data_IF_196303794636
#
_entry.id   IF_196303794636
#
_cell.length_a   1.000
_cell.length_b   1.000
_cell.length_c   1.000
_cell.angle_alpha   90.00
_cell.angle_beta   90.00
_cell.angle_gamma   90.00
#
_symmetry.space_group_name_H-M   'P 1'
#
loop_
_entity.id
_entity.type
_entity.pdbx_description
1 polymer ?
#
# COMPACT_ATOMS: atom_id res chain seq x y z
N UNK A 1 -1.91 -17.68 -21.85
CA UNK A 1 -3.12 -17.69 -21.50
C UNK A 1 -3.37 -17.84 -20.57
N UNK A 2 -3.05 -19.34 -19.71
CA UNK A 2 -3.11 -19.86 -17.92
C UNK A 2 -2.44 -19.16 -17.23
N UNK A 3 -1.13 -18.71 -17.64
CA UNK A 3 -0.09 -17.82 -16.19
C UNK A 3 -1.21 -16.48 -16.39
N UNK A 4 -1.53 -15.47 -17.20
CA UNK A 4 -1.64 -14.42 -17.19
C UNK A 4 -3.03 -14.63 -16.12
N UNK A 5 -4.19 -15.50 -16.48
CA UNK A 5 -5.21 -16.08 -15.82
C UNK A 5 -4.35 -15.91 -14.29
N UNK A 6 -3.94 -16.83 -13.89
CA UNK A 6 -3.43 -17.04 -12.29
C UNK A 6 -2.64 -15.65 -11.97
N UNK A 7 -1.86 -14.79 -12.83
CA UNK A 7 -1.32 -14.14 -11.88
C UNK A 7 -2.15 -12.47 -11.61
N UNK A 8 -3.11 -12.67 -13.09
CA UNK A 8 -4.47 -11.15 -13.24
C UNK A 8 -4.60 -10.84 -11.68
N UNK A 9 -5.22 -11.79 -10.65
CA UNK A 9 -5.48 -11.38 -9.16
C UNK A 9 -4.54 -10.36 -8.17
N UNK A 10 -3.32 -10.97 -8.51
CA UNK A 10 -2.28 -10.30 -7.84
C UNK A 10 -1.88 -8.76 -8.45
N UNK A 11 -2.07 -8.68 -9.80
CA UNK A 11 -1.55 -6.84 -10.23
C UNK A 11 -2.54 -6.46 -10.26
N UNK A 12 -2.38 -5.05 -9.37
CA UNK A 12 -2.70 -4.27 -9.16
C UNK A 12 -2.90 -2.73 -9.55
N UNK A 13 -3.53 -1.88 -10.02
CA UNK A 13 -3.37 -0.19 -10.07
C UNK A 13 -3.35 0.38 -8.89
N UNK A 14 -2.65 1.05 -9.36
CA UNK A 14 -1.73 2.68 -7.98
C UNK A 14 -2.29 4.06 -8.75
N UNK A 15 -3.28 4.46 -7.60
CA UNK A 15 -3.22 6.05 -8.31
C UNK A 15 -2.97 6.64 -6.88
N UNK A 16 -1.82 7.80 -6.93
CA UNK A 16 -0.86 9.08 -6.36
C UNK A 16 -1.31 10.02 -6.63
N UNK A 17 -2.65 11.05 -6.13
CA UNK A 17 -2.78 11.76 -6.26
C UNK A 17 -1.76 13.10 -5.47
N UNK A 18 -1.77 14.28 -6.13
CA UNK A 18 -0.83 15.00 -5.83
C UNK A 18 -1.86 16.79 -5.68
N UNK A 19 -2.27 16.95 -4.64
CA UNK A 19 -1.92 18.52 -4.64
C UNK A 19 -0.86 19.55 -4.95
N UNK A 20 -0.88 19.89 -6.28
CA UNK A 20 0.27 21.38 -6.55
C UNK A 20 -0.63 22.58 -6.67
N UNK A 21 0.59 24.08 -5.96
CA UNK A 21 -0.39 25.40 -6.28
C UNK A 21 0.03 25.30 -7.64
N UNK A 22 -1.25 25.66 -8.23
CA UNK A 22 -1.46 26.13 -9.52
C UNK A 22 -1.33 27.64 -9.61
N UNK A 23 -1.80 28.46 -8.57
CA UNK A 23 -1.97 29.86 -8.47
C UNK A 23 -1.73 30.38 -7.30
N UNK A 24 -1.55 31.07 -7.13
CA UNK A 24 -1.52 32.57 -5.73
C UNK A 24 -1.73 33.71 -6.01
N UNK A 25 -3.18 34.46 -5.45
CA UNK A 25 -4.04 35.23 -5.85
C UNK A 25 -3.78 36.14 -4.43
N UNK A 26 -3.39 37.23 -4.86
CA UNK A 26 -3.46 37.95 -3.51
C UNK A 26 -5.05 38.83 -3.45
N UNK A 27 -5.84 38.37 -2.23
CA UNK A 27 -7.40 38.50 -2.13
C UNK A 27 -7.51 40.00 -1.04
N UNK A 28 -5.89 40.16 -0.51
CA UNK A 28 -6.38 41.48 0.48
C UNK A 28 -4.73 41.66 1.00
N UNK A 29 -4.28 42.22 1.02
CA UNK A 29 -3.27 43.02 2.34
C UNK A 29 -2.72 41.79 2.76
N UNK A 30 -2.94 40.74 3.72
CA UNK A 30 -2.60 39.75 4.33
C UNK A 30 -3.77 38.68 4.03
N UNK A 31 -4.22 38.72 2.98
CA UNK A 31 -4.45 37.33 2.59
C UNK A 31 -4.61 36.84 1.11
N UNK A 32 -3.83 35.33 1.17
CA UNK A 32 -3.72 35.37 0.19
C UNK A 32 -4.73 33.89 -0.35
N UNK A 33 -5.24 33.86 -1.80
CA UNK A 33 -6.30 32.87 -2.24
C UNK A 33 -4.98 31.91 -3.12
N UNK A 34 -4.77 30.20 -2.36
CA UNK A 34 -4.12 29.18 -3.10
C UNK A 34 -5.32 28.41 -3.93
N UNK A 35 -4.63 28.40 -5.88
CA UNK A 35 -5.50 27.52 -6.53
C UNK A 35 -4.86 26.12 -6.28
N UNK A 36 -5.68 25.18 -5.75
CA UNK A 36 -4.91 23.98 -6.11
C UNK A 36 -4.83 22.65 -7.23
N UNK A 37 -3.94 22.55 -7.97
CA UNK A 37 -4.38 21.54 -9.08
C UNK A 37 -4.20 20.01 -8.54
N UNK A 38 -4.88 19.17 -9.24
CA UNK A 38 -4.86 17.91 -8.62
C UNK A 38 -4.22 17.58 -10.13
N UNK A 39 -2.98 16.48 -9.31
CA UNK A 39 -1.86 15.83 -10.69
C UNK A 39 -2.18 14.07 -9.98
N UNK A 40 -2.26 13.36 -10.76
CA UNK A 40 -2.36 12.22 -10.51
C UNK A 40 -1.40 11.28 -11.21
N UNK A 41 -0.79 10.71 -10.68
CA UNK A 41 0.65 9.61 -11.05
C UNK A 41 -0.04 8.21 -11.13
N UNK A 42 -0.22 7.50 -12.35
CA UNK A 42 -0.66 6.32 -12.26
C UNK A 42 0.26 5.08 -12.71
N UNK A 43 -0.03 4.03 -11.86
CA UNK A 43 0.67 2.89 -12.00
C UNK A 43 0.70 1.91 -11.71
N UNK A 44 1.00 0.76 -11.47
CA UNK A 44 0.85 -0.44 -11.27
C UNK A 44 1.44 -0.67 -10.09
N UNK A 45 0.87 -2.22 -9.58
CA UNK A 45 1.90 -3.10 -8.15
C UNK A 45 1.19 -3.89 -8.27
N UNK A 46 1.98 -4.87 -7.45
CA UNK A 46 1.96 -6.76 -7.25
C UNK A 46 1.88 -7.00 -5.70
N UNK A 47 1.10 -7.67 -5.65
CA UNK A 47 0.73 -8.35 -4.18
C UNK A 47 1.44 -8.73 -4.34
N UNK A 48 2.56 -9.30 -2.65
CA UNK A 48 2.93 -10.13 -2.87
C UNK A 48 2.73 -11.06 -1.24
N UNK A 49 1.94 -10.68 -0.60
CA UNK A 49 1.43 -11.25 0.67
C UNK A 49 -0.11 -11.24 1.25
N UNK A 50 -0.14 -12.25 1.45
CA UNK A 50 -1.53 -12.15 1.92
C UNK A 50 -2.16 -11.30 3.14
N UNK A 51 -1.14 -10.56 3.76
CA UNK A 51 -1.16 -9.65 4.62
C UNK A 51 -1.18 -8.17 4.24
N UNK A 52 -1.06 -7.95 2.63
CA UNK A 52 -1.50 -6.32 2.62
C UNK A 52 -0.19 -5.79 1.36
N UNK A 53 1.00 -6.55 1.92
CA UNK A 53 2.09 -6.07 1.14
C UNK A 53 2.37 -5.69 -0.49
N UNK A 54 2.63 -4.91 -1.23
CA UNK A 54 2.43 -4.56 -2.36
C UNK A 54 3.92 -4.04 -2.46
N UNK A 55 4.48 -4.25 -3.82
CA UNK A 55 5.58 -3.69 -4.24
C UNK A 55 5.26 -3.25 -5.84
N UNK A 56 5.92 -2.06 -5.91
CA UNK A 56 5.64 -1.13 -7.48
C UNK A 56 6.99 -0.53 -7.62
N UNK A 57 7.53 0.18 -8.33
CA UNK A 57 8.06 1.59 -8.18
C UNK A 57 8.12 2.39 -8.00
N UNK A 58 9.28 2.84 -7.21
CA UNK A 58 9.59 4.57 -6.77
C UNK A 58 8.58 5.55 -7.28
N UNK A 59 9.29 5.66 -8.64
CA UNK A 59 8.95 6.98 -9.42
C UNK A 59 6.98 6.44 -9.60
N UNK A 60 6.03 5.71 -9.11
CA UNK A 60 4.61 5.59 -9.56
C UNK A 60 4.17 6.31 -7.76
N UNK A 61 5.27 6.36 -6.82
CA UNK A 61 4.89 6.68 -5.46
C UNK A 61 5.84 8.16 -5.20
N UNK A 62 7.01 8.39 -5.90
CA UNK A 62 8.07 9.06 -5.58
C UNK A 62 8.26 10.83 -5.35
N UNK A 63 6.32 11.04 -5.86
CA UNK A 63 6.18 12.43 -4.96
C UNK A 63 5.73 12.80 -3.85
N UNK A 64 6.53 11.84 -2.91
CA UNK A 64 5.99 12.12 -1.25
C UNK A 64 6.85 13.40 -0.65
N UNK A 65 6.52 14.16 -1.21
CA UNK A 65 7.05 15.51 -0.33
C UNK A 65 6.09 16.28 -0.38
N UNK A 66 4.62 16.23 -0.43
CA UNK A 66 3.38 17.03 -0.36
C UNK A 66 2.46 15.98 0.01
N UNK A 67 1.23 16.00 0.72
CA UNK A 67 0.45 15.85 0.71
C UNK A 67 -0.40 14.84 0.03
N UNK A 68 -0.20 12.97 0.28
CA UNK A 68 -0.61 12.45 -1.43
C UNK A 68 -1.84 11.54 -0.20
N UNK A 69 -2.68 11.63 -1.04
CA UNK A 69 -3.45 9.97 -1.15
C UNK A 69 -3.18 9.09 -2.64
N UNK A 70 -2.77 8.02 -1.47
CA UNK A 70 -2.43 6.53 -2.77
C UNK A 70 -3.49 5.57 -2.53
N UNK A 71 -4.13 5.60 -3.40
CA UNK A 71 -4.79 4.60 -3.40
C UNK A 71 -4.73 3.10 -4.61
N UNK A 72 -4.91 1.91 -3.85
CA UNK A 72 -5.07 0.93 -4.74
C UNK A 72 -6.07 0.37 -5.05
N UNK A 73 -6.14 -0.31 -6.35
CA UNK A 73 -7.33 -0.67 -7.35
C UNK A 73 -7.12 -1.92 -7.52
N UNK A 74 -7.89 -3.09 -6.63
CA UNK A 74 -7.55 -4.51 -7.27
C UNK A 74 -8.42 -5.01 -8.62
N UNK A 75 -8.18 -6.21 -8.84
CA UNK A 75 -8.67 -6.41 -9.93
C UNK A 75 -10.20 -6.87 -10.24
N UNK A 76 -10.79 -7.39 -9.03
CA UNK A 76 -11.96 -6.80 -8.94
C UNK A 76 -12.79 -6.43 -8.67
N UNK A 77 -11.87 -5.22 -8.12
CA UNK A 77 -12.75 -3.41 -8.48
C UNK A 77 -12.54 -2.81 -7.41
N UNK A 78 -12.51 -3.87 -6.05
CA UNK A 78 -12.11 -3.53 -4.83
C UNK A 78 -10.92 -2.41 -4.89
N UNK A 79 -11.48 -1.12 -3.91
CA UNK A 79 -10.05 0.01 -3.66
C UNK A 79 -10.38 0.00 -2.38
N UNK A 80 -8.84 0.47 -1.82
CA UNK A 80 -8.51 0.87 -0.66
C UNK A 80 -7.27 1.56 -0.65
N UNK A 81 -6.94 2.68 0.27
CA UNK A 81 -5.97 3.48 0.97
C UNK A 81 -4.81 2.95 0.58
N UNK A 82 -3.65 3.20 0.69
CA UNK A 82 -2.41 2.03 0.58
C UNK A 82 -1.57 3.91 1.65
N UNK A 83 -1.00 2.78 2.22
CA UNK A 83 0.43 3.18 2.58
C UNK A 83 1.72 2.86 2.36
N UNK A 84 2.67 4.11 1.91
CA UNK A 84 4.00 3.85 1.32
C UNK A 84 4.91 3.92 2.97
N UNK A 85 5.26 2.57 2.29
CA UNK A 85 5.99 2.45 4.32
C UNK A 85 7.61 2.30 4.01
N UNK A 86 8.33 1.79 2.91
CA UNK A 86 9.57 1.96 2.03
C UNK A 86 9.81 1.76 1.52
N UNK A 87 11.00 2.14 0.70
CA UNK A 87 11.92 2.46 -0.77
C UNK A 87 13.27 1.93 -1.08
N UNK A 88 13.63 1.81 -2.32
CA UNK A 88 14.36 1.11 -2.82
C UNK A 88 15.33 2.09 -3.63
N UNK A 89 15.44 3.02 -3.63
CA UNK A 89 15.95 4.34 -4.78
C UNK A 89 17.22 3.78 -5.57
N UNK A 90 17.98 2.87 -5.17
CA UNK A 90 18.61 2.17 -6.39
C UNK A 90 18.44 1.10 -7.36
N UNK A 91 16.78 0.38 -6.86
CA UNK A 91 16.51 -0.41 -7.57
C UNK A 91 15.52 -0.23 -8.11
N UNK A 92 14.86 1.05 -7.65
CA UNK A 92 13.59 1.75 -7.68
C UNK A 92 12.36 1.11 -8.20
N UNK A 93 12.23 0.61 -6.81
CA UNK A 93 11.05 0.02 -5.75
C UNK A 93 10.69 0.68 -4.56
N UNK A 94 9.21 0.48 -4.50
CA UNK A 94 8.71 1.15 -3.57
C UNK A 94 7.66 -0.29 -2.73
N UNK A 95 7.38 0.22 -0.88
CA UNK A 95 6.79 -1.16 -0.40
C UNK A 95 5.72 -0.49 -0.27
N UNK A 96 4.43 -0.97 -0.48
CA UNK A 96 2.79 -0.19 -0.20
C UNK A 96 2.48 -1.57 1.23
N UNK A 97 1.44 -0.71 1.74
CA UNK A 97 0.94 -1.76 2.59
C UNK A 97 -0.55 -1.22 2.61
N UNK A 98 -1.48 -1.92 2.67
CA UNK A 98 -3.23 -2.28 2.66
C UNK A 98 -3.97 -2.87 3.34
N UNK A 99 -4.74 -2.63 3.62
CA UNK A 99 -5.74 -3.34 5.24
C UNK A 99 -6.46 -4.12 4.46
N UNK A 100 -6.44 -5.07 3.80
CA UNK A 100 -8.04 -5.48 2.91
C UNK A 100 -7.65 -7.20 3.13
N UNK A 101 -8.95 -7.88 3.44
CA UNK A 101 -8.90 -9.10 3.15
C UNK A 101 -9.10 -9.79 1.82
N UNK A 102 -9.33 -11.12 1.92
CA UNK A 102 -9.11 -12.01 0.44
C UNK A 102 -8.18 -11.34 -0.20
N UNK A 103 -6.78 -11.61 -0.18
CA UNK A 103 -5.87 -10.89 -1.33
C UNK A 103 -5.28 -12.25 -1.59
N UNK A 104 -4.99 -11.71 -3.42
CA UNK A 104 -4.18 -13.10 -3.78
C UNK A 104 -2.93 -13.06 -4.16
N UNK A 105 -1.63 -13.12 -3.38
CA UNK A 105 -0.58 -13.07 -3.70
C UNK A 105 0.21 -13.78 -4.52
N UNK A 106 1.14 -12.96 -5.66
CA UNK A 106 1.56 -13.50 -6.81
C UNK A 106 2.37 -14.27 -6.67
N UNK A 107 2.70 -15.74 -7.02
CA UNK A 107 3.82 -16.80 -7.13
C UNK A 107 4.86 -16.41 -7.45
N UNK A 108 6.05 -16.52 -6.21
CA UNK A 108 7.62 -15.87 -7.11
C UNK A 108 8.25 -16.85 -7.80
N UNK A 109 8.54 -16.33 -9.05
CA UNK A 109 8.89 -17.60 -9.84
C UNK A 109 10.83 -17.03 -9.62
N UNK A 110 11.76 -17.74 -10.35
CA UNK A 110 13.02 -18.21 -10.41
C UNK A 110 13.43 -17.17 -11.72
N UNK A 111 13.95 -15.88 -12.09
CA UNK A 111 14.23 -15.40 -12.59
C UNK A 111 15.81 -16.24 -13.21
N UNK A 112 17.00 -16.58 -12.52
CA UNK A 112 17.65 -16.79 -12.61
C UNK A 112 17.67 -18.49 -13.76
N UNK A 113 16.37 -18.77 -13.93
CA UNK A 113 16.37 -19.98 -14.54
C UNK A 113 15.61 -19.25 -16.00
N UNK A 114 15.34 -17.84 -16.23
CA UNK A 114 14.57 -17.40 -17.59
C UNK A 114 15.97 -17.37 -18.73
N UNK A 115 15.86 -17.69 -19.81
CA UNK A 115 16.48 -17.93 -21.11
C UNK A 115 15.90 -16.87 -22.07
N UNK A 116 16.88 -16.21 -22.61
CA UNK A 116 16.64 -15.16 -23.96
C UNK A 116 16.02 -16.21 -24.65
N UNK A 117 14.79 -15.51 -25.19
CA UNK A 117 13.65 -16.31 -25.95
C UNK A 117 12.66 -17.19 -25.68
N UNK A 118 12.73 -17.10 -24.05
CA UNK A 118 11.83 -17.35 -23.10
C UNK A 118 10.02 -16.51 -23.57
N UNK A 119 8.85 -17.25 -23.45
CA UNK A 119 7.99 -16.01 -23.11
C UNK A 119 7.69 -15.61 -21.67
N UNK A 120 7.30 -14.30 -22.28
CA UNK A 120 6.99 -13.47 -20.86
C UNK A 120 5.78 -12.52 -21.14
N UNK A 121 5.16 -12.23 -19.93
CA UNK A 121 4.36 -11.57 -19.72
C UNK A 121 4.33 -10.05 -19.24
N UNK A 122 4.18 -9.35 -19.95
CA UNK A 122 3.99 -7.85 -18.64
C UNK A 122 2.62 -7.67 -18.73
N UNK A 123 2.24 -7.18 -16.99
CA UNK A 123 0.93 -7.03 -16.91
C UNK A 123 0.93 -5.82 -16.14
N UNK A 124 -0.08 -4.97 -16.25
CA UNK A 124 -0.55 -4.25 -15.41
C UNK A 124 -1.80 -3.05 -15.55
N UNK A 125 -1.75 -1.72 -14.96
CA UNK A 125 -2.91 -1.36 -15.09
C UNK A 125 -3.21 0.37 -15.83
N UNK A 126 -2.51 0.15 -17.05
CA UNK A 126 -2.64 1.82 -17.62
C UNK A 126 -3.61 2.32 -17.68
N UNK A 127 -3.42 3.88 -17.24
CA UNK A 127 -4.47 4.90 -17.38
C UNK A 127 -6.08 4.61 -16.88
N UNK A 128 -5.98 3.83 -15.56
CA UNK A 128 -7.49 3.41 -14.95
C UNK A 128 -8.21 2.83 -16.19
N UNK A 129 -8.15 2.38 -17.13
CA UNK A 129 -8.75 1.92 -17.83
C UNK A 129 -8.81 -0.02 -18.00
N UNK A 130 -8.51 -0.32 -16.69
CA UNK A 130 -8.57 -1.65 -16.14
C UNK A 130 -7.20 -2.23 -17.14
N UNK A 131 -6.71 -3.81 -16.44
CA UNK A 131 -5.90 -4.76 -16.33
C UNK A 131 -5.64 -4.97 -17.75
N UNK A 132 -4.23 -4.63 -18.44
CA UNK A 132 -3.94 -5.23 -19.39
C UNK A 132 -2.64 -5.87 -19.12
N UNK A 133 -2.36 -6.87 -20.61
CA UNK A 133 -1.26 -7.67 -20.54
C UNK A 133 -1.01 -7.81 -22.25
N UNK A 134 0.62 -7.91 -22.36
CA UNK A 134 1.59 -7.47 -23.66
C UNK A 134 2.12 -8.84 -22.99
N UNK A 135 2.17 -9.66 -24.61
CA UNK A 135 3.24 -10.90 -24.98
C UNK A 135 4.42 -10.21 -25.22
N UNK A 136 5.45 -10.95 -24.53
CA UNK A 136 6.87 -10.87 -25.27
C UNK A 136 7.97 -11.98 -25.20
N UNK A 137 9.25 -11.74 -24.77
CA UNK A 137 9.99 -12.81 -24.91
C UNK A 137 11.57 -12.34 -23.95
N UNK A 138 12.02 -12.70 -23.48
CA UNK A 138 13.12 -12.40 -22.18
C UNK A 138 14.31 -11.98 -23.50
N UNK A 139 14.51 -10.62 -24.08
CA UNK A 139 15.53 -10.42 -25.03
C UNK A 139 17.00 -10.42 -24.51
N UNK A 140 17.37 -9.99 -23.08
CA UNK A 140 18.76 -10.19 -22.92
C UNK A 140 17.86 -10.65 -21.24
N UNK A 141 19.57 -10.65 -20.50
CA UNK A 141 19.62 -10.45 -18.66
C UNK A 141 20.74 -10.14 -18.59
N UNK A 142 20.88 -9.06 -18.07
CA UNK A 142 22.21 -8.31 -17.53
C UNK A 142 22.81 -8.85 -16.31
N UNK A 143 24.04 -9.66 -15.99
CA UNK A 143 24.39 -9.62 -14.15
C UNK A 143 25.54 -8.91 -14.28
N UNK A 144 25.01 -7.75 -13.76
CA UNK A 144 26.26 -6.87 -13.85
C UNK A 144 27.27 -7.09 -12.72
N UNK A 145 28.48 -7.88 -12.55
CA UNK A 145 29.36 -8.30 -11.46
C UNK A 145 29.77 -7.10 -11.06
N UNK A 146 29.69 -5.97 -11.36
CA UNK A 146 30.44 -4.54 -10.92
C UNK A 146 29.60 -3.26 -10.83
N UNK A 147 28.47 -3.55 -11.02
CA UNK A 147 27.10 -3.00 -10.27
C UNK A 147 26.07 -3.58 -10.05
N UNK A 148 25.59 -2.89 -8.96
CA UNK A 148 24.51 -3.45 -8.21
C UNK A 148 23.10 -3.63 -8.89
N UNK A 149 23.31 -3.27 -10.14
CA UNK A 149 21.16 -3.64 -11.00
C UNK A 149 21.95 -4.68 -11.99
N UNK A 150 21.52 -5.85 -11.81
CA UNK A 150 20.81 -6.69 -12.75
C UNK A 150 19.10 -6.56 -13.46
N UNK A 151 19.66 -6.59 -14.52
CA UNK A 151 17.80 -6.19 -15.20
C UNK A 151 17.50 -7.14 -15.78
N UNK A 152 15.97 -7.48 -16.70
CA UNK A 152 15.38 -8.40 -17.43
C UNK A 152 15.30 -7.28 -18.44
N UNK A 153 15.69 -7.20 -19.68
CA UNK A 153 15.35 -6.94 -20.65
C UNK A 153 14.52 -7.76 -21.66
N UNK A 154 12.94 -6.66 -22.16
CA UNK A 154 12.13 -7.77 -22.65
C UNK A 154 11.56 -6.86 -24.28
N UNK A 155 10.53 -7.56 -25.07
CA UNK A 155 10.49 -6.58 -26.25
C UNK A 155 8.77 -6.85 -25.97
N UNK A 156 8.34 -7.10 -24.82
CA UNK A 156 6.88 -6.74 -24.19
C UNK A 156 6.69 -5.86 -24.22
N UNK A 157 5.68 -5.25 -24.62
CA UNK A 157 5.02 -3.71 -24.41
C UNK A 157 4.79 -3.11 -23.62
N UNK A 158 5.92 -2.27 -22.57
CA UNK A 158 5.88 -1.38 -21.20
C UNK A 158 5.39 -0.33 -21.82
N UNK A 159 4.29 0.54 -21.51
CA UNK A 159 4.07 1.90 -21.32
C UNK A 159 3.37 2.62 -20.40
N UNK A 160 3.20 3.96 -19.99
CA UNK A 160 3.08 4.17 -18.98
C UNK A 160 1.50 3.96 -18.56
N UNK A 161 2.11 3.58 -17.25
CA UNK A 161 0.97 2.74 -16.12
C UNK A 161 1.28 1.13 -16.14
N UNK A 162 1.90 0.75 -16.96
CA UNK A 162 2.73 -0.53 -16.74
C UNK A 162 4.22 -0.82 -15.82
N UNK A 163 4.17 0.28 -15.47
CA UNK A 163 5.14 0.71 -14.39
C UNK A 163 4.79 -0.13 -12.88
N UNK A 164 5.50 -0.60 -12.35
CA UNK A 164 5.25 -1.39 -11.07
C UNK A 164 4.69 -2.75 -11.50
N UNK A 165 4.12 -2.77 -12.19
CA UNK A 165 3.24 -4.32 -12.76
C UNK A 165 4.33 -5.15 -12.77
N UNK A 166 3.68 -6.83 -12.75
CA UNK A 166 4.59 -7.82 -13.71
C UNK A 166 4.87 -8.24 -14.46
N UNK A 167 6.22 -8.79 -14.49
CA UNK A 167 6.51 -9.43 -16.01
C UNK A 167 6.31 -10.63 -14.75
N UNK A 168 5.86 -11.98 -15.95
CA UNK A 168 5.41 -12.71 -15.63
C UNK A 168 5.65 -14.00 -16.46
N UNK A 169 6.73 -15.72 -15.84
CA UNK A 169 6.90 -16.23 -17.03
C UNK A 169 5.23 -16.86 -17.65
N UNK A 170 5.55 -17.69 -18.77
CA UNK A 170 4.30 -18.91 -19.03
C UNK A 170 3.16 -19.71 -18.25
N UNK A 171 3.84 -19.76 -17.00
CA UNK A 171 3.42 -20.58 -15.45
C UNK A 171 2.16 -19.58 -14.92
N UNK A 172 2.85 -17.99 -15.60
CA UNK A 172 2.06 -16.84 -14.45
C UNK A 172 2.79 -16.90 -12.97
N UNK A 173 4.36 -17.27 -12.74
CA UNK A 173 5.26 -16.97 -11.92
C UNK A 173 5.79 -15.45 -11.99
N UNK A 174 5.98 -14.71 -11.00
CA UNK A 174 6.61 -13.44 -11.02
C UNK A 174 8.62 -13.41 -11.45
N UNK A 175 8.55 -13.13 -12.24
CA UNK A 175 10.17 -13.04 -12.38
C UNK A 175 10.57 -11.46 -12.79
N UNK A 176 9.99 -10.69 -12.53
CA UNK A 176 10.71 -9.12 -12.21
C UNK A 176 9.18 -8.00 -11.95
N UNK A 177 9.88 -7.27 -12.40
CA UNK A 177 8.85 -5.79 -11.88
C UNK A 177 9.14 -4.48 -13.02
N UNK A 178 8.07 -4.48 -13.39
CA UNK A 178 8.22 -3.67 -15.17
C UNK A 178 8.72 -2.34 -14.29
N UNK A 179 9.69 -1.73 -15.09
CA UNK A 179 10.04 -0.19 -14.52
C UNK A 179 10.21 0.71 -15.63
N UNK A 180 10.93 0.63 -16.59
CA UNK A 180 10.94 1.39 -17.40
C UNK A 180 11.35 0.79 -19.37
N UNK A 181 11.36 2.36 -19.85
CA UNK A 181 11.69 1.94 -21.40
C UNK A 181 12.86 2.14 -21.58
N UNK A 182 13.28 1.89 -22.42
CA UNK A 182 14.55 2.72 -23.11
C UNK A 182 14.00 3.37 -24.82
N UNK A 183 14.15 4.50 -24.38
CA UNK A 183 13.37 5.25 -25.50
C UNK A 183 13.89 6.78 -25.77
N UNK A 184 14.52 6.79 -27.28
CA UNK A 184 14.29 8.71 -27.28
C UNK A 184 13.15 9.66 -27.62
N UNK A 185 12.54 9.10 -27.68
CA UNK A 185 10.83 9.32 -27.87
C UNK A 185 10.02 9.61 -27.01
N UNK A 186 10.07 8.95 -25.63
CA UNK A 186 9.34 8.82 -24.72
C UNK A 186 8.61 7.88 -24.73
N UNK A 187 8.07 6.81 -25.83
CA UNK A 187 7.44 5.79 -26.63
C UNK A 187 8.10 4.94 -26.76
N UNK A 188 7.12 3.27 -26.06
CA UNK A 188 7.54 1.87 -25.94
C UNK A 188 8.42 1.75 -27.53
N UNK A 189 9.63 1.61 -27.72
CA UNK A 189 10.78 1.04 -29.38
C UNK A 189 11.04 -0.41 -29.28
N UNK A 190 10.14 -1.03 -28.76
CA UNK A 190 10.59 -2.62 -28.62
C UNK A 190 11.89 -2.97 -27.07
N UNK A 191 11.90 -1.80 -26.51
CA UNK A 191 13.16 -2.66 -25.60
C UNK A 191 12.42 -1.47 -24.16
N UNK A 192 11.70 -2.75 -23.84
CA UNK A 192 11.36 -2.79 -22.09
C UNK A 192 12.55 -3.12 -20.74
N UNK A 193 12.48 -2.82 -19.81
CA UNK A 193 13.23 -3.15 -18.48
C UNK A 193 12.18 -3.51 -17.46
N UNK A 194 12.68 -4.71 -16.51
CA UNK A 194 12.21 -5.27 -14.88
C UNK A 194 13.12 -5.33 -14.59
N UNK A 195 12.90 -5.11 -13.05
CA UNK A 195 13.92 -5.30 -12.04
C UNK A 195 13.78 -6.98 -11.41
N UNK A 196 14.55 -7.62 -11.68
CA UNK A 196 14.56 -8.97 -11.40
C UNK A 196 13.49 -9.55 -9.86
N UNK A 197 12.58 -10.31 -10.19
CA UNK A 197 12.19 -10.86 -8.57
C UNK A 197 13.20 -11.27 -7.64
N UNK A 198 14.13 -12.25 -7.73
CA UNK A 198 14.93 -12.06 -6.57
C UNK A 198 15.52 -10.91 -5.81
N UNK A 199 15.54 -9.64 -6.78
CA UNK A 199 16.34 -8.70 -5.94
C UNK A 199 15.43 -7.62 -5.31
N UNK A 200 14.00 -7.64 -6.55
CA UNK A 200 12.94 -6.95 -5.68
C UNK A 200 12.43 -7.56 -4.48
N UNK A 201 12.38 -9.13 -4.39
CA UNK A 201 11.70 -9.83 -3.38
C UNK A 201 12.57 -9.81 -1.90
N UNK A 202 13.60 -9.60 -2.11
CA UNK A 202 15.26 -9.03 -1.31
C UNK A 202 15.01 -8.20 -0.69
N UNK A 203 14.55 -6.85 -1.59
CA UNK A 203 14.98 -5.90 -1.08
C UNK A 203 13.79 -5.48 -0.25
N UNK A 204 12.88 -5.79 -0.84
CA UNK A 204 10.90 -6.02 0.26
C UNK A 204 11.62 -6.25 1.30
N UNK A 205 11.68 -7.66 1.43
CA UNK A 205 11.87 -8.36 2.79
C UNK A 205 12.72 -7.64 3.85
N UNK A 206 13.89 -7.04 3.49
CA UNK A 206 14.42 -5.99 3.95
C UNK A 206 13.63 -4.99 4.79
N UNK A 207 13.39 -3.75 3.83
CA UNK A 207 12.50 -2.65 4.16
C UNK A 207 11.40 -3.41 4.44
N UNK A 208 10.71 -4.31 4.58
CA UNK A 208 9.11 -4.51 5.53
C UNK A 208 9.97 -4.56 6.90
N UNK A 209 11.19 -5.27 7.34
CA UNK A 209 11.30 -5.51 8.31
C UNK A 209 11.95 -4.36 8.94
N UNK A 210 12.55 -3.56 8.87
CA UNK A 210 13.10 -2.44 9.05
C UNK A 210 11.47 -1.40 9.39
N UNK A 211 10.77 -1.24 8.13
CA UNK A 211 9.65 -0.40 8.46
C UNK A 211 8.62 -1.01 10.07
N UNK A 212 8.73 -2.66 10.16
CA UNK A 212 8.19 -2.75 11.31
C UNK A 212 8.55 -2.61 12.99
N UNK A 213 10.20 -2.65 12.59
CA UNK A 213 11.12 -2.38 13.78
C UNK A 213 10.69 -0.59 13.88
N UNK A 214 10.56 -0.52 12.85
CA UNK A 214 11.01 1.55 13.33
C UNK A 214 9.25 2.06 13.64
N UNK A 215 8.39 1.31 13.15
CA UNK A 215 6.48 1.88 13.31
C UNK A 215 5.89 1.35 14.91
N UNK A 216 5.20 1.46 15.36
CA UNK A 216 4.21 0.90 16.28
C UNK A 216 2.96 0.68 15.03
N UNK A 217 2.32 -0.38 15.90
CA UNK A 217 1.22 -0.49 15.30
C UNK A 217 0.16 0.72 14.87
N UNK A 218 -1.07 0.73 14.49
CA UNK A 218 -1.66 1.15 13.72
C UNK A 218 -3.39 1.33 13.60
N UNK A 219 -4.02 1.70 14.62
CA UNK A 219 -5.64 1.19 14.68
C UNK A 219 -6.80 1.87 13.51
N UNK A 220 -6.45 2.98 13.53
CA UNK A 220 -7.34 4.03 12.69
C UNK A 220 -8.77 4.69 13.56
N UNK A 221 -8.57 4.71 14.11
CA UNK A 221 -9.99 5.78 15.18
C UNK A 221 -9.53 6.96 15.64
N UNK A 222 -10.61 7.30 15.66
CA UNK A 222 -10.55 8.72 16.08
C UNK A 222 -11.57 9.13 17.23
N UNK A 223 -11.53 9.21 18.38
CA UNK A 223 -12.70 9.05 19.81
C UNK A 223 -12.90 10.29 20.21
N UNK A 224 -13.57 10.96 20.59
CA UNK A 224 -14.25 12.05 21.41
C UNK A 224 -14.23 11.92 22.95
N UNK A 225 -14.42 12.35 23.86
CA UNK A 225 -14.31 12.44 25.02
C UNK A 225 -14.76 11.00 25.57
N UNK A 226 -14.17 10.54 27.04
CA UNK A 226 -14.32 9.40 27.55
C UNK A 226 -15.96 9.75 28.09
N UNK A 227 -16.66 8.25 28.27
CA UNK A 227 -18.47 8.18 28.58
C UNK A 227 -18.29 8.56 30.06
N UNK A 228 -18.44 9.46 30.83
CA UNK A 228 -19.49 9.51 31.76
C UNK A 228 -20.66 8.76 32.24
N UNK A 229 -21.06 9.08 33.34
CA UNK A 229 -22.28 8.21 33.58
C UNK A 229 -23.27 9.21 33.17
N UNK A 230 -23.70 10.38 33.03
CA UNK A 230 -24.12 11.32 32.29
C UNK A 230 -24.44 11.45 31.34
N UNK A 231 -23.41 11.14 29.85
CA UNK A 231 -23.26 10.83 29.20
C UNK A 231 -23.59 9.79 28.53
N UNK A 232 -23.49 8.71 29.09
CA UNK A 232 -23.84 7.38 29.07
C UNK A 232 -24.91 7.13 28.71
N UNK A 233 -26.15 7.86 29.98
CA UNK A 233 -27.23 7.56 29.86
C UNK A 233 -28.26 8.24 29.05
N UNK A 234 -27.62 9.74 28.65
CA UNK A 234 -27.98 10.69 27.12
C UNK A 234 -27.84 9.84 26.39
N UNK A 235 -27.11 8.96 25.87
CA UNK A 235 -26.43 8.51 24.86
C UNK A 235 -26.97 6.68 24.47
N UNK A 236 -27.17 6.02 25.44
CA UNK A 236 -27.71 4.74 25.67
C UNK A 236 -29.01 4.35 26.41
N UNK A 237 -29.45 4.97 27.24
CA UNK A 237 -30.17 5.00 28.38
C UNK A 237 -29.75 3.92 29.34
N UNK A 238 -28.88 4.01 29.65
CA UNK A 238 -27.75 3.59 30.77
C UNK A 238 -26.56 3.89 31.53
N UNK A 239 -26.45 3.75 32.79
CA UNK A 239 -25.39 4.89 33.47
C UNK A 239 -24.38 4.66 33.70
N UNK A 240 -23.92 3.59 33.12
CA UNK A 240 -22.89 2.34 33.48
C UNK A 240 -21.64 1.93 32.65
N UNK A 241 -21.98 2.15 31.36
CA UNK A 241 -20.95 2.00 30.35
C UNK A 241 -20.22 3.12 30.30
N UNK A 242 -18.72 2.52 29.53
CA UNK A 242 -17.38 3.34 30.34
C UNK A 242 -16.85 3.21 28.77
N UNK A 243 -15.95 3.95 28.32
CA UNK A 243 -15.16 3.78 27.12
C UNK A 243 -14.95 5.19 26.54
N UNK A 244 -14.61 4.75 25.08
CA UNK A 244 -14.25 6.00 24.05
C UNK A 244 -15.26 5.93 22.95
N UNK A 245 -16.02 7.02 22.69
CA UNK A 245 -16.86 7.03 21.59
C UNK A 245 -16.51 7.41 20.45
N UNK A 246 -16.56 6.21 19.78
CA UNK A 246 -15.43 6.16 18.30
C UNK A 246 -16.50 7.55 17.14
N UNK A 247 -16.01 8.75 17.06
CA UNK A 247 -16.81 9.89 16.34
C UNK A 247 -16.24 9.06 14.68
N UNK A 248 -14.92 8.55 14.15
CA UNK A 248 -14.76 8.33 12.86
C UNK A 248 -13.65 6.75 12.97
N UNK A 249 -13.49 6.55 11.50
CA UNK A 249 -13.00 5.44 11.62
C UNK A 249 -11.96 5.75 10.11
N UNK A 250 -10.88 5.20 10.00
CA UNK A 250 -10.10 5.56 8.92
C UNK A 250 -10.62 4.60 7.59
N UNK A 251 -10.72 4.87 6.45
CA UNK A 251 -10.89 4.19 5.48
C UNK A 251 -10.49 2.77 5.30
N UNK A 252 -8.97 3.19 4.86
CA UNK A 252 -8.36 1.83 5.00
C UNK A 252 -7.50 1.74 6.50
N UNK A 253 -7.90 1.98 7.79
CA UNK A 253 -7.48 1.28 8.67
C UNK A 253 -7.59 0.16 9.18
N UNK A 254 -6.89 -0.04 10.35
CA UNK A 254 -7.31 -1.86 10.32
C UNK A 254 -8.50 -1.98 11.37
N UNK A 255 -8.79 -0.81 11.82
CA UNK A 255 -10.38 -0.97 12.31
C UNK A 255 -11.69 -0.60 11.59
N UNK A 256 -11.38 -0.30 10.61
CA UNK A 256 -12.64 -0.68 9.39
C UNK A 256 -12.41 -1.87 8.96
N UNK A 257 -11.38 -2.76 8.83
CA UNK A 257 -11.66 -4.12 8.75
C UNK A 257 -12.06 -4.74 9.62
N UNK A 258 -11.76 -4.07 11.01
CA UNK A 258 -12.60 -5.00 11.91
C UNK A 258 -14.04 -4.88 11.96
N UNK A 259 -14.55 -3.87 11.69
CA UNK A 259 -15.90 -3.62 11.36
C UNK A 259 -16.19 -2.39 12.76
N UNK A 260 -15.52 -1.65 13.41
CA UNK A 260 -15.67 -0.72 13.94
C UNK A 260 -16.27 0.57 13.19
N UNK A 261 -17.36 0.64 13.76
CA UNK A 261 -17.96 2.37 13.40
C UNK A 261 -18.35 3.38 14.10
N UNK A 262 -18.20 4.36 13.51
CA UNK A 262 -18.45 5.78 14.06
C UNK A 262 -19.81 5.14 15.14
N UNK A 263 -19.98 5.69 16.41
CA UNK A 263 -20.82 5.28 16.82
C UNK A 263 -20.86 4.40 18.20
N UNK A 264 -19.79 3.44 17.72
CA UNK A 264 -19.22 2.14 18.56
C UNK A 264 -18.37 3.23 19.91
N UNK A 265 -18.31 2.24 20.88
CA UNK A 265 -18.03 2.67 22.00
C UNK A 265 -16.64 1.55 22.88
N UNK A 266 -15.19 1.80 22.61
CA UNK A 266 -14.20 0.89 23.09
C UNK A 266 -14.92 0.92 24.69
N UNK A 267 -14.82 -0.01 25.04
CA UNK A 267 -14.74 -0.39 26.11
C UNK A 267 -13.85 -1.00 26.61
N UNK A 268 -13.10 -2.14 26.07
CA UNK A 268 -11.58 -2.88 26.31
C UNK A 268 -10.42 -3.02 25.05
N UNK A 269 -9.28 -2.94 25.63
CA UNK A 269 -8.37 -3.14 24.48
C UNK A 269 -7.36 -3.54 25.09
N UNK A 270 -7.69 -5.37 24.47
CA UNK A 270 -6.62 -6.19 25.00
C UNK A 270 -7.09 -6.78 26.22
N UNK A 271 -6.40 -7.16 27.45
CA UNK A 271 -6.54 -7.07 28.74
C UNK A 271 -7.23 -5.18 29.71
N UNK A 272 -6.94 -4.31 29.31
CA UNK A 272 -7.32 -2.86 29.55
C UNK A 272 -8.75 -2.39 29.23
N UNK A 273 -9.09 -2.11 30.41
CA UNK A 273 -10.62 -1.64 30.24
C UNK A 273 -10.19 -0.15 29.78
N UNK A 274 -11.20 0.52 28.86
CA UNK A 274 -10.88 1.73 28.18
C UNK A 274 -11.75 3.06 29.32
N UNK A 275 -11.15 3.89 29.94
CA UNK A 275 -11.55 4.90 30.55
C UNK A 275 -11.32 6.44 29.78
N UNK A 276 -10.25 6.09 29.47
CA UNK A 276 -9.35 7.50 28.51
C UNK A 276 -8.76 7.12 27.18
N UNK A 277 -8.55 8.27 26.26
CA UNK A 277 -7.70 7.20 25.09
C UNK A 277 -6.46 6.76 25.52
N UNK A 278 -5.66 7.55 26.30
CA UNK A 278 -4.65 6.83 26.88
C UNK A 278 -4.45 5.71 26.99
N UNK A 279 -5.16 4.81 27.18
CA UNK A 279 -5.21 3.24 27.63
C UNK A 279 -5.61 2.68 26.32
N UNK A 280 -5.95 2.83 25.07
CA UNK A 280 -6.34 2.66 23.98
C UNK A 280 -4.64 3.09 23.38
N UNK A 281 -4.08 4.41 23.05
CA UNK A 281 -3.38 4.77 22.88
C UNK A 281 -1.76 3.43 23.17
N UNK A 282 -1.83 3.34 24.48
CA UNK A 282 -0.69 2.61 24.81
C UNK A 282 -0.63 1.17 24.88
N UNK A 283 -1.71 0.40 24.47
CA UNK A 283 -1.87 -1.12 23.86
C UNK A 283 -1.83 -1.27 22.50
N UNK A 284 -2.03 -0.03 21.77
CA UNK A 284 -1.69 0.24 20.51
C UNK A 284 0.11 0.44 20.34
N UNK A 285 0.83 1.16 21.21
CA UNK A 285 2.12 1.57 21.25
C UNK A 285 3.12 0.44 21.29
N UNK A 286 2.16 -0.76 22.37
CA UNK A 286 2.89 -2.00 22.60
C UNK A 286 3.23 -2.60 21.82
N UNK A 287 2.47 -2.88 20.40
CA UNK A 287 2.38 -3.62 19.62
C UNK A 287 2.78 -2.79 17.91
N UNK A 288 3.27 -4.04 17.06
CA UNK A 288 4.28 -3.66 15.48
C UNK A 288 2.86 -3.41 14.38
N UNK A 289 2.99 -2.99 13.63
CA UNK A 289 2.03 -3.62 12.43
C UNK A 289 2.69 -4.64 12.19
N UNK A 290 1.24 -5.12 12.03
CA UNK A 290 0.66 -7.07 11.68
C UNK A 290 0.46 -7.64 12.93
N UNK A 291 0.41 -6.81 14.20
CA UNK A 291 0.61 -7.61 15.23
C UNK A 291 -1.20 -7.87 15.25
N UNK A 292 -1.66 -8.81 15.79
CA UNK A 292 -3.27 -9.29 16.07
C UNK A 292 -3.24 -8.29 17.76
N UNK A 293 -4.57 -7.20 17.69
CA UNK A 293 -5.22 -6.50 18.42
C UNK A 293 -6.87 -7.03 18.64
N UNK A 294 -7.11 -7.10 20.01
CA UNK A 294 -8.45 -7.74 20.47
C UNK A 294 -8.88 -6.29 20.88
N UNK A 295 -10.36 -5.89 20.01
CA UNK A 295 -11.15 -4.60 20.93
C UNK A 295 -12.34 -5.13 20.92
N UNK A 296 -12.60 -4.63 22.28
CA UNK A 296 -14.30 -4.93 22.63
C UNK A 296 -14.65 -3.86 22.65
N UNK A 297 -16.07 -3.84 22.26
CA UNK A 297 -17.00 -2.74 21.81
C UNK A 297 -18.42 -2.38 22.31
N UNK A 298 -19.19 -1.78 22.92
CA UNK A 298 -20.66 -1.86 23.05
C UNK A 298 -20.79 -1.30 21.51
N UNK A 299 -22.22 -1.86 21.48
CA UNK A 299 -22.57 -1.31 20.21
C UNK A 299 -24.65 -1.82 19.80
N UNK A 300 -25.32 -1.22 19.90
CA UNK A 300 -26.81 -1.81 19.95
C UNK A 300 -27.19 -2.68 21.26
N UNK A 301 -26.92 -2.14 22.14
CA UNK A 301 -27.36 -2.54 23.46
C UNK A 301 -26.38 -3.99 23.78
N UNK A 302 -25.30 -3.93 23.08
CA UNK A 302 -24.36 -5.58 23.12
C UNK A 302 -23.11 -5.41 23.28
N UNK A 303 -22.31 -6.24 23.85
CA UNK A 303 -20.84 -6.04 23.71
C UNK A 303 -20.25 -7.09 22.82
N UNK A 304 -19.27 -6.67 21.95
CA UNK A 304 -18.79 -7.21 20.75
C UNK A 304 -17.21 -7.10 21.21
N UNK A 305 -16.50 -8.25 20.84
CA UNK A 305 -15.07 -8.56 20.71
C UNK A 305 -14.49 -8.70 19.38
N UNK A 306 -14.10 -8.19 18.77
CA UNK A 306 -13.55 -7.46 17.26
C UNK A 306 -12.00 -7.97 17.45
N UNK A 307 -11.23 -8.86 16.53
CA UNK A 307 -10.28 -8.89 16.47
C UNK A 307 -9.46 -8.36 15.11
N UNK A 308 -8.16 -7.88 14.68
CA UNK A 308 -7.51 -7.15 14.00
C UNK A 308 -6.20 -7.58 13.78
N UNK A 309 -5.31 -7.51 12.57
CA UNK A 309 -4.37 -6.69 12.57
C UNK A 309 -4.11 -5.64 12.15
N UNK A 310 -3.08 -5.22 13.61
CA UNK A 310 -2.79 -3.28 13.50
C UNK A 310 -2.38 -3.22 12.07
N UNK A 311 -2.55 -1.48 11.29
CA UNK A 311 -1.42 -1.92 10.18
C UNK A 311 -0.80 -0.52 10.44
N UNK A 312 -0.01 0.11 9.03
CA UNK A 312 1.09 1.25 9.46
C UNK A 312 0.07 2.81 9.19
N UNK A 313 0.66 3.41 10.22
CA UNK A 313 -0.03 4.46 10.19
C UNK A 313 0.63 5.88 9.21
N UNK A 314 0.76 6.80 9.43
CA UNK A 314 1.80 7.62 8.70
C UNK A 314 3.02 7.20 9.44
N UNK A 315 3.32 6.11 8.43
CA UNK A 315 4.99 5.50 8.39
C UNK A 315 5.97 6.20 8.61
N UNK A 316 6.97 6.10 9.47
CA UNK A 316 7.89 6.70 9.21
C UNK A 316 8.91 6.26 8.00
N UNK A 317 8.87 7.25 7.00
CA UNK A 317 9.40 6.72 5.55
C UNK A 317 11.09 6.19 6.25
N UNK A 318 11.82 5.18 5.89
CA UNK A 318 12.87 4.67 5.82
C UNK A 318 13.51 4.81 4.78
N UNK A 319 14.64 5.21 4.55
CA UNK A 319 15.24 5.53 3.60
C UNK A 319 16.64 4.45 3.89
N UNK A 320 16.50 3.46 3.00
CA UNK A 320 17.68 2.56 3.54
C UNK A 320 19.05 3.08 3.22
N UNK A 321 19.37 3.90 2.42
CA UNK A 321 20.53 4.68 2.11
C UNK A 321 21.20 5.98 3.05
N UNK A 322 20.57 6.00 3.91
CA UNK A 322 20.91 6.71 5.33
C UNK A 322 20.88 5.78 6.26
N UNK A 323 22.52 5.50 6.66
CA UNK A 323 23.01 5.03 7.59
C UNK A 323 23.01 5.71 8.62
N UNK A 324 22.42 5.52 9.54
CA UNK A 324 22.26 6.12 11.32
C UNK A 324 23.84 6.24 11.99
#
# INVERSE_FOLDING_TARGET
VNGIKKASPSVVGITATRFGVESVERASDDQLNLYLEEQDSLGSGVIVSDDGFILTNLHVVDNLFDLFDTEVTLNDGRRTPATVIAWDKANDLAVLHINMDNLTPIEIGDPEKSRVGDFVFAIGYPRNIGQSASLGIVSAITNNTDSTVSIIQTDAAINPGNSGGALIDSNGSLIGINSSIFSESGKFEGIGFATPSSIAIKSMKELVSRAIEANSGYLGVITGEALTSESSQIFFGRDNIRGMLVESVDRGGAAKRAGIKPGDVITRVEKTDVVNAEHILKEIRNKKPGEEITVQIFRDGKTLTLLTNLGFGEARIIDPTVKD
#
